data_IF_673129246103
#
_entry.id   IF_673129246103
#
_cell.length_a   1.000
_cell.length_b   1.000
_cell.length_c   1.000
_cell.angle_alpha   90.00
_cell.angle_beta   90.00
_cell.angle_gamma   90.00
#
_symmetry.space_group_name_H-M   'P 1'
#
loop_
_entity.id
_entity.type
_entity.pdbx_description
1 polymer ?
#
# COMPACT_ATOMS: atom_id res chain seq x y z
N UNK A 1 11.94 0.36 -31.36
CA UNK A 1 11.15 -0.19 -32.27
C UNK A 1 10.20 -1.24 -32.59
N UNK A 2 9.53 -0.68 -33.32
CA UNK A 2 8.51 -1.62 -34.28
C UNK A 2 9.60 -2.45 -34.93
N UNK A 3 9.30 -3.85 -34.76
CA UNK A 3 9.41 -5.35 -35.59
C UNK A 3 8.31 -5.75 -36.34
N UNK A 4 8.98 -6.02 -37.68
CA UNK A 4 7.93 -6.91 -38.73
C UNK A 4 7.90 -7.68 -37.95
N UNK A 5 6.35 -8.24 -38.13
CA UNK A 5 6.07 -9.36 -37.54
C UNK A 5 6.67 -10.95 -38.42
N UNK A 6 7.28 -12.12 -37.67
CA UNK A 6 7.77 -12.87 -38.33
C UNK A 6 6.84 -14.10 -39.47
N UNK A 7 5.50 -13.61 -39.48
CA UNK A 7 4.72 -14.46 -39.52
C UNK A 7 3.03 -13.63 -40.37
N UNK A 8 2.14 -13.59 -40.82
CA UNK A 8 0.91 -13.68 -40.80
C UNK A 8 0.41 -13.67 -39.72
N UNK A 9 -0.12 -12.66 -39.42
CA UNK A 9 -1.28 -12.44 -37.83
C UNK A 9 -2.86 -12.20 -38.56
N UNK A 10 -3.45 -12.59 -37.91
CA UNK A 10 -5.47 -12.13 -37.98
C UNK A 10 -5.18 -10.74 -37.51
N UNK A 11 -4.39 -10.34 -36.76
CA UNK A 11 -5.13 -8.17 -36.41
C UNK A 11 -3.53 -7.75 -36.01
N UNK A 12 -3.08 -6.74 -36.42
CA UNK A 12 -1.77 -6.03 -36.63
C UNK A 12 -1.33 -5.39 -35.34
N UNK A 13 -2.85 -4.58 -34.80
CA UNK A 13 -2.73 -3.91 -34.08
C UNK A 13 -3.95 -4.15 -33.35
N UNK A 14 -3.83 -3.97 -32.14
CA UNK A 14 -4.77 -4.03 -31.00
C UNK A 14 -4.84 -3.03 -30.21
N UNK A 15 -6.70 -2.59 -29.86
CA UNK A 15 -6.86 -1.65 -29.61
C UNK A 15 -7.43 -2.36 -27.86
N UNK A 16 -7.12 -2.00 -26.61
CA UNK A 16 -7.10 -2.60 -25.16
C UNK A 16 -8.03 -1.48 -24.65
N UNK A 17 -9.07 -1.61 -24.21
CA UNK A 17 -9.74 -1.18 -22.95
C UNK A 17 -8.85 -1.24 -22.07
N UNK A 18 -8.12 -0.20 -21.53
CA UNK A 18 -7.29 0.26 -20.38
C UNK A 18 -7.91 -0.50 -18.99
N UNK A 19 -8.95 -1.05 -18.71
CA UNK A 19 -9.96 -1.07 -17.81
C UNK A 19 -10.13 -2.84 -17.37
N UNK A 20 -9.63 -3.52 -19.09
CA UNK A 20 -9.64 -4.76 -19.42
C UNK A 20 -8.06 -4.99 -18.50
N UNK A 21 -6.69 -4.43 -18.39
CA UNK A 21 -5.41 -4.25 -18.12
C UNK A 21 -5.73 -4.25 -16.49
N UNK A 22 -6.68 -3.68 -15.79
CA UNK A 22 -6.96 -3.47 -14.38
C UNK A 22 -6.72 -4.64 -13.78
N UNK A 23 -7.62 -5.48 -14.20
CA UNK A 23 -7.45 -6.92 -13.97
C UNK A 23 -5.96 -7.51 -13.51
N UNK A 24 -5.01 -7.00 -14.60
CA UNK A 24 -3.66 -7.76 -14.57
C UNK A 24 -2.46 -6.90 -13.78
N UNK A 25 -3.25 -5.69 -13.38
CA UNK A 25 -2.09 -4.78 -12.52
C UNK A 25 -2.52 -4.48 -11.20
N UNK A 26 -3.62 -5.22 -10.45
CA UNK A 26 -3.95 -5.05 -8.92
C UNK A 26 -3.67 -6.81 -8.46
N UNK A 27 -3.96 -6.67 -7.27
CA UNK A 27 -4.10 -7.87 -6.82
C UNK A 27 -5.17 -8.90 -7.28
N UNK A 28 -5.45 -10.16 -6.79
CA UNK A 28 -6.34 -11.02 -6.82
C UNK A 28 -7.01 -10.69 -6.02
N UNK A 29 -8.98 -11.14 -5.91
CA UNK A 29 -9.02 -11.35 -4.74
C UNK A 29 -8.84 -12.48 -4.04
N UNK A 30 -8.53 -12.25 -2.67
CA UNK A 30 -8.13 -13.16 -2.00
C UNK A 30 -8.97 -13.33 -0.78
N UNK A 31 -9.28 -14.46 -0.71
CA UNK A 31 -10.42 -15.05 0.41
C UNK A 31 -10.02 -15.59 1.43
N UNK A 32 -9.41 -14.27 2.58
CA UNK A 32 -8.81 -14.70 4.01
C UNK A 32 -9.10 -14.04 5.17
N UNK A 33 -9.54 -14.84 5.94
CA UNK A 33 -10.24 -14.61 7.28
C UNK A 33 -9.55 -13.33 7.93
N UNK A 34 -10.29 -12.57 8.39
CA UNK A 34 -10.42 -11.35 8.78
C UNK A 34 -9.25 -11.30 10.17
N UNK A 35 -7.97 -10.98 9.95
CA UNK A 35 -7.12 -10.73 10.95
C UNK A 35 -7.42 -10.24 12.02
N UNK A 36 -7.21 -10.91 13.18
CA UNK A 36 -8.01 -10.68 14.53
C UNK A 36 -7.45 -9.38 15.25
N UNK A 37 -6.21 -8.98 14.79
CA UNK A 37 -5.12 -7.91 15.86
C UNK A 37 -4.51 -8.68 16.77
N UNK A 38 -3.52 -7.60 17.09
CA UNK A 38 -3.19 -8.10 18.56
C UNK A 38 -2.24 -7.19 19.41
N UNK A 39 -2.58 -7.20 20.41
CA UNK A 39 -2.19 -6.31 21.76
C UNK A 39 -0.78 -6.75 22.27
N UNK A 40 -0.25 -5.16 22.30
CA UNK A 40 1.70 -5.71 23.08
C UNK A 40 1.60 -4.47 24.10
N UNK A 41 2.07 -4.76 25.50
CA UNK A 41 2.42 -3.83 26.64
C UNK A 41 3.93 -3.45 25.96
N UNK A 42 3.73 -1.99 25.70
CA UNK A 42 5.06 -1.26 25.80
C UNK A 42 5.77 -1.16 27.33
N UNK A 43 7.25 -1.48 26.94
CA UNK A 43 8.10 -0.68 28.29
C UNK A 43 7.96 0.37 28.88
N UNK A 44 6.86 1.57 28.74
CA UNK A 44 6.42 3.02 29.42
C UNK A 44 5.13 1.94 30.21
N UNK A 45 4.49 1.23 30.07
CA UNK A 45 3.35 0.66 30.32
C UNK A 45 1.83 1.22 29.45
N UNK A 46 2.22 1.56 28.39
CA UNK A 46 1.42 1.73 27.13
C UNK A 46 0.67 0.53 26.52
N UNK A 47 -0.47 0.42 25.98
CA UNK A 47 -0.54 -0.47 24.96
C UNK A 47 -0.98 -0.15 23.63
N UNK A 48 -0.25 -1.12 23.40
CA UNK A 48 0.13 -0.82 21.37
C UNK A 48 -0.90 -2.00 21.04
N UNK A 49 -1.79 -1.29 20.09
CA UNK A 49 -3.08 -2.40 19.61
C UNK A 49 -2.72 -2.02 17.98
N UNK A 50 -2.44 -3.30 17.40
CA UNK A 50 -1.98 -3.92 16.26
C UNK A 50 -2.70 -4.46 15.50
N UNK A 51 -3.84 -3.97 14.13
CA UNK A 51 -4.79 -4.42 13.31
C UNK A 51 -4.63 -4.01 11.97
N UNK A 52 -4.99 -4.86 10.94
CA UNK A 52 -5.41 -4.32 9.34
C UNK A 52 -5.74 -3.06 9.41
N UNK A 53 -5.00 -2.62 8.64
CA UNK A 53 -5.44 -1.28 7.90
C UNK A 53 -6.58 -0.81 7.42
N UNK A 54 -7.01 0.16 7.77
CA UNK A 54 -8.55 0.34 6.76
C UNK A 54 -8.42 1.52 5.95
N UNK A 55 -9.46 1.81 5.30
CA UNK A 55 -9.40 2.93 4.30
C UNK A 55 -9.77 4.33 4.81
N UNK A 56 -10.35 4.27 6.03
CA UNK A 56 -10.21 5.50 6.99
C UNK A 56 -8.90 5.90 7.57
N UNK A 57 -8.05 4.64 7.68
CA UNK A 57 -6.82 5.00 8.17
C UNK A 57 -5.87 5.75 7.11
N UNK A 58 -6.12 5.72 5.97
CA UNK A 58 -5.33 6.43 4.20
C UNK A 58 -4.85 7.60 4.38
N UNK A 59 -5.97 8.42 4.50
CA UNK A 59 -5.58 9.60 4.35
C UNK A 59 -4.70 10.36 5.09
N UNK A 60 -5.06 10.15 7.02
CA UNK A 60 -4.23 10.84 7.73
C UNK A 60 -3.15 9.85 7.45
N UNK A 61 -2.79 8.48 7.38
CA UNK A 61 -1.27 8.33 7.24
C UNK A 61 -0.48 8.80 6.20
N UNK A 62 -1.42 9.37 5.21
CA UNK A 62 -0.53 9.87 4.12
C UNK A 62 -0.10 11.37 4.46
N UNK A 63 -0.97 12.12 5.23
CA UNK A 63 -1.15 13.36 5.53
C UNK A 63 0.53 13.89 6.38
N UNK A 64 0.19 12.55 7.66
CA UNK A 64 0.98 12.22 8.58
C UNK A 64 2.56 11.75 7.59
N UNK A 65 2.55 11.51 6.53
CA UNK A 65 3.89 10.89 5.99
C UNK A 65 4.33 12.36 5.17
N UNK A 66 3.65 13.08 4.54
CA UNK A 66 3.83 13.75 3.59
C UNK A 66 4.61 15.15 4.71
N UNK A 67 4.44 15.02 5.99
CA UNK A 67 5.02 16.21 6.95
C UNK A 67 7.19 14.90 7.62
N UNK A 68 6.45 13.96 7.51
CA UNK A 68 8.23 13.06 7.52
C UNK A 68 9.12 13.10 6.83
N UNK A 69 8.37 13.30 5.48
CA UNK A 69 8.90 13.84 4.41
C UNK A 69 9.88 14.88 4.04
N UNK A 70 9.77 15.59 5.02
CA UNK A 70 10.46 17.27 5.29
C UNK A 70 11.55 16.55 6.23
N UNK A 71 11.56 15.54 7.16
CA UNK A 71 12.19 15.70 8.28
C UNK A 71 13.74 14.27 7.35
N UNK A 72 14.96 15.63 7.33
CA UNK A 72 16.23 14.88 7.28
C UNK A 72 17.18 13.92 8.10
N UNK A 73 16.65 14.28 9.50
CA UNK A 73 17.20 13.46 10.19
C UNK A 73 16.72 11.88 10.23
N UNK A 74 17.77 11.40 10.02
CA UNK A 74 17.54 9.59 10.45
C UNK A 74 16.80 9.08 9.31
N UNK A 75 17.18 10.07 7.70
CA UNK A 75 16.50 9.52 6.95
C UNK A 75 15.37 9.10 6.64
N UNK A 76 14.59 10.11 7.42
CA UNK A 76 13.08 10.34 7.47
C UNK A 76 12.18 10.70 6.28
N UNK A 77 13.29 11.70 5.53
CA UNK A 77 12.48 11.79 4.39
C UNK A 77 12.57 10.59 3.42
N UNK A 78 13.46 9.75 3.05
CA UNK A 78 13.40 8.75 2.20
C UNK A 78 12.61 8.04 3.36
N UNK A 79 12.53 7.57 4.55
CA UNK A 79 11.51 6.90 5.06
C UNK A 79 10.13 6.83 4.53
N UNK A 80 9.94 8.25 5.08
CA UNK A 80 8.16 9.10 4.59
C UNK A 80 8.25 8.87 3.12
N UNK A 81 9.20 9.31 2.67
CA UNK A 81 8.68 9.22 0.80
C UNK A 81 8.14 7.16 0.88
N UNK A 82 8.82 6.46 1.25
CA UNK A 82 8.47 4.81 0.69
C UNK A 82 7.33 4.57 1.74
N UNK A 83 7.22 4.49 2.61
CA UNK A 83 5.92 4.48 3.66
C UNK A 83 4.43 5.18 2.95
N UNK A 84 5.13 6.51 2.39
CA UNK A 84 3.38 7.21 1.73
C UNK A 84 3.40 6.38 0.02
N UNK A 85 4.46 5.96 -0.31
CA UNK A 85 4.06 5.45 -1.67
C UNK A 85 3.60 4.25 -1.85
N UNK A 86 3.92 3.27 -0.55
CA UNK A 86 3.14 1.66 -0.18
C UNK A 86 2.07 2.19 0.16
N UNK A 87 1.37 3.56 0.99
CA UNK A 87 -0.20 3.81 1.27
C UNK A 87 -0.90 3.88 0.43
N UNK A 88 -0.15 4.90 -0.81
CA UNK A 88 -0.50 5.64 -2.25
C UNK A 88 -0.85 4.40 -2.75
N UNK A 89 0.10 3.16 -3.16
CA UNK A 89 -0.45 1.81 -3.35
C UNK A 89 -1.57 0.90 -2.97
N UNK A 90 -1.62 0.97 -1.66
CA UNK A 90 -3.21 0.42 -1.38
C UNK A 90 -4.29 1.53 -2.28
N UNK A 91 -4.08 2.58 -1.36
CA UNK A 91 -5.54 3.26 -2.06
C UNK A 91 -5.62 3.29 -3.42
N UNK A 92 -4.65 3.30 -4.56
CA UNK A 92 -4.80 2.43 -5.95
C UNK A 92 -4.61 1.06 -6.47
N UNK A 93 -4.73 0.26 -5.64
CA UNK A 93 -4.55 -1.13 -5.29
C UNK A 93 -3.37 -1.68 -6.84
N UNK A 94 -2.05 -1.15 -6.05
CA UNK A 94 -0.71 -1.39 -7.02
C UNK A 94 -0.37 -2.43 -5.93
N UNK A 95 -0.60 -2.63 -4.69
CA UNK A 95 -0.04 -3.82 -4.18
C UNK A 95 -0.36 -5.65 -4.64
N UNK A 96 0.65 -6.33 -5.04
CA UNK A 96 0.34 -7.71 -5.40
C UNK A 96 -0.36 -8.30 -4.04
N UNK A 97 0.53 -7.83 -2.69
CA UNK A 97 -0.27 -8.99 -1.40
C UNK A 97 -0.01 -7.45 -0.38
N UNK A 98 -1.80 -7.24 -0.51
CA UNK A 98 -2.05 -6.11 0.58
C UNK A 98 -1.98 -6.31 1.92
N UNK A 99 -0.67 -6.84 2.29
CA UNK A 99 -0.76 -7.29 4.14
C UNK A 99 -0.37 -6.40 4.59
N UNK A 100 -0.91 -5.37 4.98
CA UNK A 100 -1.15 -3.84 6.00
C UNK A 100 -1.70 -4.01 6.92
N UNK A 101 -0.40 -3.60 8.15
CA UNK A 101 -1.37 -3.35 9.41
C UNK A 101 -0.74 -1.75 10.10
N UNK A 102 -1.09 -1.00 10.89
CA UNK A 102 -1.55 -0.04 11.58
C UNK A 102 -1.40 -0.44 13.50
N UNK A 103 -0.19 0.83 13.83
CA UNK A 103 -0.27 0.69 15.08
C UNK A 103 -0.65 1.63 16.12
N UNK A 104 -1.61 1.30 16.75
CA UNK A 104 -1.87 2.41 17.65
C UNK A 104 -1.98 2.69 19.37
N UNK A 105 -1.74 3.36 19.55
CA UNK A 105 -2.02 3.65 21.46
C UNK A 105 -2.96 4.65 20.89
N UNK A 106 -4.17 4.70 22.11
CA UNK A 106 -4.93 5.38 22.52
C UNK A 106 -5.88 6.19 21.31
N UNK A 107 -5.74 5.41 19.71
CA UNK A 107 -6.69 5.80 18.72
C UNK A 107 -5.63 6.37 17.87
N UNK A 108 -4.69 6.60 18.72
CA UNK A 108 -3.39 7.55 17.93
C UNK A 108 -2.25 7.04 17.09
N UNK A 109 -2.28 6.94 15.75
CA UNK A 109 -1.13 6.40 14.82
C UNK A 109 0.05 6.13 15.34
N UNK A 110 0.77 5.18 16.02
CA UNK A 110 2.56 5.10 15.82
C UNK A 110 2.73 4.37 14.86
N UNK A 111 2.38 3.46 14.00
CA UNK A 111 2.96 2.94 12.97
C UNK A 111 2.78 2.19 12.17
N UNK A 112 3.15 1.84 10.61
CA UNK A 112 3.04 1.21 9.41
C UNK A 112 3.46 -0.18 9.81
N UNK A 113 3.23 -1.11 9.39
CA UNK A 113 3.62 -2.39 8.66
C UNK A 113 2.96 -3.12 7.59
#
# INVERSE_FOLDING_TARGET
MKIELPTPVSVEEMKLDVREIEGILSSPAMNMPVWPGAQVKLLDGRMLYIRAIQESDIDPILGIMEKVMKVEKDFYDIVGVRVYGEVLALRRKRLKDPFTFVGLIDGEFLGFA
#
